data_IF_257885814602
#
_entry.id   IF_257885814602
#
_cell.length_a   1.000
_cell.length_b   1.000
_cell.length_c   1.000
_cell.angle_alpha   90.00
_cell.angle_beta   90.00
_cell.angle_gamma   90.00
#
_symmetry.space_group_name_H-M   'P 1'
#
loop_
_entity.id
_entity.type
_entity.pdbx_description
1 polymer ?
#
# COMPACT_ATOMS: atom_id res chain seq x y z
N UNK A 1 15.50 -9.09 16.28
CA UNK A 1 15.20 -7.59 16.01
C UNK A 1 13.73 -7.92 15.70
N UNK A 2 13.27 -6.89 16.19
CA UNK A 2 11.91 -7.09 15.21
C UNK A 2 11.39 -6.04 14.40
N UNK A 3 10.76 -6.48 13.25
CA UNK A 3 10.61 -5.79 11.94
C UNK A 3 9.36 -5.24 11.64
N UNK A 4 8.59 -4.47 11.05
CA UNK A 4 7.51 -4.04 10.28
C UNK A 4 7.72 -3.94 9.61
N UNK A 5 7.42 -5.16 8.20
CA UNK A 5 7.27 -4.81 6.87
C UNK A 5 6.01 -4.12 6.48
N UNK A 6 5.95 -2.81 6.13
CA UNK A 6 5.00 -1.84 5.78
C UNK A 6 4.58 -1.70 4.49
N UNK A 7 5.19 -3.19 3.55
CA UNK A 7 4.77 -3.09 1.98
C UNK A 7 4.67 -4.68 1.56
N UNK A 8 3.81 -5.11 2.10
CA UNK A 8 3.69 -6.57 1.90
C UNK A 8 2.43 -7.25 1.01
N UNK A 9 2.34 -7.86 0.33
CA UNK A 9 0.85 -8.18 -0.52
C UNK A 9 0.84 -9.89 -0.01
N UNK A 10 -0.61 -9.75 0.98
CA UNK A 10 -1.49 -11.00 0.64
C UNK A 10 -3.05 -10.61 0.32
N UNK A 11 -3.37 -11.53 -0.31
CA UNK A 11 -4.56 -11.55 -1.17
C UNK A 11 -5.77 -12.33 -0.87
N UNK A 12 -6.74 -12.22 -0.44
CA UNK A 12 -8.36 -13.24 -0.44
C UNK A 12 -8.36 -13.58 -1.76
N UNK A 13 -8.57 -15.34 -1.97
CA UNK A 13 -8.57 -16.08 -2.80
C UNK A 13 -10.28 -15.44 -3.06
N UNK A 14 -10.92 -15.37 -2.34
CA UNK A 14 -12.15 -14.90 -2.63
C UNK A 14 -12.65 -13.99 -3.67
N UNK A 15 -11.44 -13.08 -3.52
CA UNK A 15 -12.67 -12.07 -5.04
C UNK A 15 -11.36 -12.36 -6.38
N UNK A 16 -10.70 -13.29 -6.72
CA UNK A 16 -10.60 -13.79 -7.77
C UNK A 16 -11.46 -14.96 -8.23
N UNK A 17 -11.87 -15.74 -7.51
CA UNK A 17 -13.13 -16.36 -7.90
C UNK A 17 -14.44 -15.33 -7.97
N UNK A 18 -14.63 -14.38 -7.70
CA UNK A 18 -15.67 -12.97 -7.91
C UNK A 18 -15.26 -12.79 -9.53
N UNK A 19 -14.06 -11.87 -9.77
CA UNK A 19 -13.30 -11.95 -10.76
C UNK A 19 -13.48 -13.12 -12.15
N UNK A 20 -13.39 -13.97 -11.85
CA UNK A 20 -13.56 -14.97 -12.72
C UNK A 20 -14.67 -15.30 -13.24
N UNK A 21 -15.94 -14.95 -12.86
CA UNK A 21 -17.10 -15.02 -13.25
C UNK A 21 -17.45 -13.69 -14.04
N UNK A 22 -16.58 -12.36 -14.25
CA UNK A 22 -16.49 -11.63 -14.92
C UNK A 22 -16.57 -11.38 -16.73
N UNK A 23 -17.04 -11.52 -17.28
CA UNK A 23 -17.21 -11.12 -18.81
C UNK A 23 -16.32 -9.85 -19.31
N UNK A 24 -16.46 -8.74 -18.17
CA UNK A 24 -15.82 -7.21 -18.89
C UNK A 24 -14.40 -7.41 -17.93
N UNK A 25 -14.07 -6.42 -18.20
CA UNK A 25 -12.32 -5.82 -16.96
C UNK A 25 -13.08 -4.74 -16.21
N UNK A 26 -12.10 -5.35 -14.71
CA UNK A 26 -11.25 -6.43 -14.86
C UNK A 26 -11.67 -7.51 -14.05
N UNK A 27 -11.07 -8.42 -14.48
CA UNK A 27 -11.35 -9.97 -14.80
C UNK A 27 -10.12 -10.41 -14.13
N UNK A 28 -10.87 -12.25 -13.64
CA UNK A 28 -9.40 -12.89 -13.83
C UNK A 28 -9.48 -14.15 -14.62
N UNK A 29 -8.87 -15.21 -14.82
CA UNK A 29 -8.71 -16.73 -15.67
C UNK A 29 -7.35 -17.51 -14.80
N UNK A 30 -8.29 -18.70 -13.95
CA UNK A 30 -7.21 -19.78 -13.57
C UNK A 30 -6.13 -19.91 -14.51
N UNK A 31 -4.91 -19.52 -13.73
CA UNK A 31 -3.84 -20.17 -14.79
C UNK A 31 -3.38 -21.48 -14.83
N UNK A 32 -4.56 -22.52 -14.81
CA UNK A 32 -3.71 -24.18 -14.51
C UNK A 32 -3.14 -24.39 -13.66
N UNK A 33 -2.27 -23.89 -12.57
CA UNK A 33 -1.24 -23.83 -11.43
C UNK A 33 -1.25 -23.70 -10.10
N UNK A 34 -2.97 -23.33 -9.94
CA UNK A 34 -3.34 -23.04 -8.51
C UNK A 34 -3.70 -21.39 -8.49
N UNK A 35 -3.07 -20.71 -9.41
CA UNK A 35 -2.91 -19.19 -9.56
C UNK A 35 -3.79 -18.55 -10.94
N UNK A 36 -4.18 -17.29 -10.84
CA UNK A 36 -4.97 -16.42 -11.69
C UNK A 36 -3.79 -15.75 -12.24
N UNK A 37 -4.47 -15.69 -14.07
CA UNK A 37 -3.68 -14.43 -15.00
C UNK A 37 -5.15 -13.40 -14.77
N UNK A 38 -4.50 -11.84 -14.48
CA UNK A 38 -5.46 -11.23 -13.80
C UNK A 38 -5.26 -10.13 -14.48
N UNK A 39 -6.21 -9.49 -15.25
CA UNK A 39 -6.48 -8.32 -16.33
C UNK A 39 -7.54 -7.24 -15.63
N UNK A 40 -6.43 -6.06 -15.99
CA UNK A 40 -7.42 -4.83 -15.72
C UNK A 40 -8.57 -4.31 -16.10
N UNK A 41 -7.57 -4.29 -17.87
CA UNK A 41 -8.34 -3.45 -18.87
C UNK A 41 -7.78 -4.07 -19.83
N UNK A 42 -8.20 -3.74 -21.46
CA UNK A 42 -7.64 -4.19 -22.86
C UNK A 42 -6.33 -3.54 -23.16
N UNK A 43 -5.41 -3.28 -22.59
CA UNK A 43 -3.98 -2.88 -22.27
C UNK A 43 -3.23 -3.21 -23.94
N UNK A 44 -3.01 -4.57 -23.51
CA UNK A 44 -2.61 -5.41 -24.50
C UNK A 44 -3.12 -6.77 -24.35
N UNK A 45 -3.17 -7.76 -26.03
CA UNK A 45 -3.12 -9.03 -25.71
C UNK A 45 -2.74 -9.60 -23.99
N UNK A 46 -1.22 -9.25 -24.60
CA UNK A 46 -0.10 -10.26 -23.96
C UNK A 46 0.31 -10.20 -22.49
N UNK A 47 -0.15 -8.25 -22.18
CA UNK A 47 -0.34 -8.02 -20.40
C UNK A 47 -1.24 -8.34 -19.46
N UNK A 48 -0.95 -9.66 -18.46
CA UNK A 48 -1.57 -10.04 -17.27
C UNK A 48 -0.72 -10.22 -16.21
N UNK A 49 -1.42 -9.70 -14.94
CA UNK A 49 -0.27 -9.70 -13.88
C UNK A 49 -1.26 -11.79 -13.26
N UNK A 50 0.17 -12.16 -13.67
CA UNK A 50 0.13 -13.82 -12.96
C UNK A 50 0.07 -13.24 -11.59
N UNK A 51 -0.83 -14.31 -10.85
CA UNK A 51 -0.93 -14.01 -9.24
C UNK A 51 -0.38 -15.84 -8.89
N UNK A 52 0.34 -16.11 -8.39
CA UNK A 52 0.64 -17.15 -8.18
C UNK A 52 -0.20 -18.25 -6.90
N UNK A 53 0.01 -19.08 -6.25
CA UNK A 53 -0.68 -19.79 -4.94
C UNK A 53 0.23 -19.04 -3.56
N UNK A 54 1.60 -18.66 -3.97
CA UNK A 54 1.70 -17.72 -2.69
C UNK A 54 0.99 -16.71 -2.12
N UNK A 55 0.07 -16.31 -2.88
CA UNK A 55 -0.43 -14.29 -2.68
C UNK A 55 -1.80 -15.07 -1.63
N UNK A 56 -1.83 -15.90 -1.98
CA UNK A 56 -3.24 -16.27 -1.50
C UNK A 56 -3.00 -17.06 0.30
N UNK A 57 -1.93 -17.68 0.31
CA UNK A 57 -1.22 -18.31 1.57
C UNK A 57 -0.34 -17.63 2.64
N UNK A 58 -1.35 -16.71 3.26
CA UNK A 58 -0.80 -16.34 4.51
C UNK A 58 0.12 -16.64 5.69
N UNK A 59 -0.39 -18.47 5.92
CA UNK A 59 0.21 -18.72 6.64
C UNK A 59 1.51 -19.27 6.38
N UNK A 60 2.00 -19.36 4.78
CA UNK A 60 3.25 -19.80 3.81
C UNK A 60 4.34 -18.42 3.92
N UNK A 61 2.83 -17.46 3.65
CA UNK A 61 3.96 -15.95 3.87
C UNK A 61 4.57 -15.65 5.29
N UNK A 62 4.01 -16.28 6.05
CA UNK A 62 4.25 -15.70 7.56
C UNK A 62 5.45 -16.90 8.18
N UNK A 63 5.54 -18.13 7.49
CA UNK A 63 6.48 -19.29 8.13
C UNK A 63 7.81 -18.12 7.20
N UNK A 64 7.72 -18.48 5.68
CA UNK A 64 8.81 -17.60 5.11
C UNK A 64 9.52 -16.44 5.55
N UNK A 65 8.79 -15.72 6.13
CA UNK A 65 8.97 -14.26 6.86
C UNK A 65 9.83 -14.63 8.16
N UNK A 66 9.32 -15.94 9.08
CA UNK A 66 10.03 -16.68 10.18
C UNK A 66 11.44 -17.14 10.13
N UNK A 67 11.17 -17.85 8.40
CA UNK A 67 13.02 -18.10 8.29
C UNK A 67 13.99 -17.23 8.14
N UNK A 68 13.60 -15.84 7.67
CA UNK A 68 14.13 -14.88 8.03
C UNK A 68 15.46 -14.57 9.06
N UNK A 69 14.92 -15.47 9.99
CA UNK A 69 16.00 -14.71 11.61
C UNK A 69 15.19 -13.88 12.49
N UNK A 70 14.50 -12.91 12.10
CA UNK A 70 13.82 -12.06 13.23
C UNK A 70 12.63 -12.06 12.75
N UNK A 71 11.66 -11.95 14.31
CA UNK A 71 10.50 -11.38 13.86
C UNK A 71 9.70 -10.32 12.68
N UNK A 72 9.05 -10.58 12.34
CA UNK A 72 8.77 -9.73 10.36
C UNK A 72 7.45 -9.54 11.58
N UNK A 73 6.50 -8.93 11.86
CA UNK A 73 5.55 -8.23 11.65
C UNK A 73 4.74 -7.77 10.40
N UNK A 74 3.99 -7.81 9.29
CA UNK A 74 3.22 -7.26 8.28
C UNK A 74 2.25 -6.64 8.18
N UNK A 75 2.38 -5.46 7.39
CA UNK A 75 0.97 -4.80 7.38
C UNK A 75 0.74 -5.14 5.51
N UNK A 76 -0.24 -6.03 5.39
CA UNK A 76 -0.68 -6.69 4.24
C UNK A 76 -1.59 -5.07 3.61
N UNK A 77 -0.49 -4.43 2.74
CA UNK A 77 -1.28 -3.55 1.61
C UNK A 77 -1.62 -4.38 0.73
N UNK A 78 -2.71 -3.78 0.12
CA UNK A 78 -3.76 -4.66 -0.73
C UNK A 78 -2.60 -4.84 -1.92
N UNK A 79 -2.22 -3.54 -2.24
CA UNK A 79 -1.27 -3.59 -3.87
C UNK A 79 -2.11 -3.14 -4.96
N UNK A 80 -1.81 -3.46 -6.11
CA UNK A 80 -2.32 -3.32 -7.39
C UNK A 80 -3.81 -3.54 -7.40
N UNK A 81 -3.81 -4.89 -6.36
CA UNK A 81 -5.67 -5.15 -6.86
C UNK A 81 -6.92 -4.79 -6.23
N UNK A 82 -6.63 -4.23 -4.95
CA UNK A 82 -7.51 -3.20 -4.23
C UNK A 82 -7.86 -2.01 -5.00
N UNK A 83 -6.72 -1.32 -5.12
CA UNK A 83 -7.06 -0.24 -5.55
C UNK A 83 -8.16 -0.01 -7.21
N UNK A 84 -8.35 -1.31 -7.80
CA UNK A 84 -8.64 -1.68 -9.04
C UNK A 84 -10.29 -1.49 -9.06
N UNK A 85 -10.47 -1.63 -7.84
CA UNK A 85 -12.17 -2.11 -7.38
C UNK A 85 -12.61 -0.32 -8.00
N UNK A 86 -11.78 0.63 -7.98
CA UNK A 86 -12.59 1.67 -8.76
C UNK A 86 -12.68 1.71 -9.99
N UNK A 87 -12.33 0.84 -10.80
CA UNK A 87 -12.84 0.39 -11.97
C UNK A 87 -13.96 -0.26 -12.23
N UNK A 88 -15.04 -0.73 -11.14
CA UNK A 88 -16.00 -1.61 -11.22
C UNK A 88 -17.19 -0.65 -11.19
N UNK A 89 -18.33 -0.44 -12.15
CA UNK A 89 -19.60 -0.45 -11.43
C UNK A 89 -19.92 0.27 -10.14
N UNK A 90 -20.40 0.99 -9.85
CA UNK A 90 -19.75 1.78 -8.00
C UNK A 90 -20.20 0.90 -7.09
N UNK A 91 -21.96 0.31 -7.35
CA UNK A 91 -22.20 -0.62 -6.03
C UNK A 91 -21.26 -1.63 -5.98
N UNK A 92 -21.35 -2.20 -7.56
CA UNK A 92 -20.23 -3.57 -7.11
C UNK A 92 -18.78 -3.31 -6.96
N UNK A 93 -17.93 -2.20 -6.94
CA UNK A 93 -16.66 -2.15 -6.55
C UNK A 93 -17.24 -2.06 -4.62
N UNK A 94 -18.15 -0.79 -4.68
CA UNK A 94 -18.39 -1.05 -3.02
C UNK A 94 -18.50 -2.29 -2.20
N UNK A 95 -19.61 -3.56 -3.04
CA UNK A 95 -19.71 -4.86 -2.29
C UNK A 95 -18.36 -5.58 -2.17
N UNK A 96 -17.18 -5.63 -2.80
CA UNK A 96 -15.62 -6.02 -3.45
C UNK A 96 -15.02 -5.25 -2.47
N UNK A 97 -15.73 -4.06 -2.29
CA UNK A 97 -14.51 -3.48 -0.95
C UNK A 97 -14.73 -4.12 -0.09
N UNK A 98 -16.23 -3.65 0.66
CA UNK A 98 -16.85 -4.36 1.83
C UNK A 98 -16.41 -6.07 2.18
N UNK A 99 -16.81 -6.70 1.33
CA UNK A 99 -16.08 -7.84 1.62
C UNK A 99 -14.34 -8.03 1.45
N UNK A 100 -13.75 -7.51 0.69
CA UNK A 100 -12.16 -7.60 0.78
C UNK A 100 -11.83 -7.08 2.20
N UNK A 101 -12.40 -6.36 2.84
CA UNK A 101 -12.39 -5.37 4.14
C UNK A 101 -12.40 -6.55 5.29
N UNK A 102 -13.48 -6.86 5.27
CA UNK A 102 -13.82 -8.44 5.89
C UNK A 102 -12.94 -9.73 6.01
N UNK A 103 -11.81 -10.15 5.18
CA UNK A 103 -10.57 -10.85 4.75
C UNK A 103 -10.09 -10.29 5.91
N UNK A 104 -9.42 -8.69 5.15
CA UNK A 104 -8.46 -8.52 5.85
C UNK A 104 -8.54 -8.12 7.49
N UNK A 105 -9.87 -7.77 7.96
CA UNK A 105 -9.96 -8.00 9.36
C UNK A 105 -9.98 -9.44 9.73
N UNK A 106 -10.47 -10.11 9.11
CA UNK A 106 -10.13 -11.36 9.57
C UNK A 106 -8.68 -11.48 9.86
N UNK A 107 -7.83 -11.66 8.63
CA UNK A 107 -5.96 -12.16 8.90
C UNK A 107 -5.72 -10.90 10.11
N UNK A 108 -6.00 -9.74 10.45
CA UNK A 108 -6.04 -9.10 11.50
C UNK A 108 -6.34 -9.88 12.96
N UNK A 109 -7.39 -10.37 12.83
CA UNK A 109 -8.05 -11.25 14.28
C UNK A 109 -7.46 -12.74 14.30
N UNK A 110 -6.76 -13.12 13.49
CA UNK A 110 -5.77 -14.42 13.34
C UNK A 110 -4.57 -14.48 13.76
N UNK A 111 -4.19 -13.19 13.53
CA UNK A 111 -2.61 -13.25 13.61
C UNK A 111 -2.41 -11.68 14.25
N UNK A 112 -2.80 -11.75 16.01
CA UNK A 112 -3.19 -10.30 16.28
C UNK A 112 -1.43 -10.08 16.97
N UNK A 113 -1.06 -8.55 16.79
CA UNK A 113 -0.13 -8.38 16.97
C UNK A 113 1.07 -8.47 15.87
N UNK A 114 0.72 -9.23 15.26
CA UNK A 114 1.84 -9.62 14.18
C UNK A 114 1.18 -8.91 12.16
N UNK A 115 -0.37 -9.28 12.22
CA UNK A 115 -0.58 -9.05 10.85
C UNK A 115 -1.52 -7.61 11.29
N UNK A 116 -1.21 -6.73 10.24
CA UNK A 116 -1.81 -5.61 10.05
C UNK A 116 -2.48 -5.32 8.54
N UNK A 117 -3.46 -4.55 8.49
CA UNK A 117 -4.13 -4.32 6.90
C UNK A 117 -4.50 -3.13 6.99
N UNK A 118 -4.75 -2.60 5.44
CA UNK A 118 -5.27 -1.24 4.91
C UNK A 118 -6.83 -1.72 4.23
N UNK A 119 -7.42 -0.98 4.12
CA UNK A 119 -8.58 -1.15 3.28
C UNK A 119 -8.38 -0.49 1.93
N UNK A 120 -9.57 -1.28 1.61
CA UNK A 120 -9.65 -1.13 0.41
C UNK A 120 -10.76 0.20 -0.27
N UNK A 121 -10.90 1.55 -0.66
CA UNK A 121 -11.77 1.91 -0.90
C UNK A 121 -11.87 2.14 -2.54
N UNK A 122 -13.41 2.36 -2.64
CA UNK A 122 -13.23 2.37 -4.06
C UNK A 122 -14.13 4.13 -4.21
N UNK A 123 -12.85 4.52 -5.27
CA UNK A 123 -12.67 6.44 -5.23
C UNK A 123 -13.85 6.67 -6.32
N UNK A 124 -14.42 5.65 -6.92
CA UNK A 124 -15.55 6.29 -8.32
C UNK A 124 -17.01 7.19 -7.66
N UNK A 125 -17.03 7.52 -6.47
CA UNK A 125 -17.97 7.89 -6.01
C UNK A 125 -17.35 8.21 -4.38
N UNK A 126 -17.38 9.72 -4.06
CA UNK A 126 -16.93 10.20 -2.63
C UNK A 126 -17.78 9.76 -1.83
N UNK A 127 -18.99 9.70 -1.78
CA UNK A 127 -19.67 9.34 -0.81
C UNK A 127 -19.60 7.90 0.00
N UNK A 128 -19.22 6.54 -1.56
CA UNK A 128 -19.07 5.80 -1.11
C UNK A 128 -17.94 5.02 -0.35
N UNK A 129 -16.63 5.94 -0.50
CA UNK A 129 -15.75 6.21 -0.42
C UNK A 129 -15.30 6.14 0.80
N UNK A 130 -16.44 7.15 1.70
CA UNK A 130 -16.39 8.04 2.98
C UNK A 130 -17.22 6.41 4.12
N UNK A 131 -18.21 5.89 3.32
CA UNK A 131 -18.85 5.22 3.93
C UNK A 131 -18.34 3.63 4.38
N UNK A 132 -17.22 3.38 3.21
CA UNK A 132 -16.34 2.16 3.25
C UNK A 132 -14.99 2.30 4.19
N UNK A 133 -14.52 3.64 3.66
CA UNK A 133 -13.57 3.79 4.66
C UNK A 133 -14.13 3.90 6.39
N UNK A 134 -15.13 4.62 6.52
CA UNK A 134 -15.69 4.89 8.09
C UNK A 134 -15.85 3.09 8.59
N UNK A 135 -16.25 2.30 7.85
CA UNK A 135 -16.42 0.95 7.87
C UNK A 135 -15.37 0.17 8.41
N UNK A 136 -14.15 0.47 7.23
CA UNK A 136 -13.46 -0.25 7.91
C UNK A 136 -12.60 0.30 8.43
N UNK A 137 -11.90 1.19 9.61
CA UNK A 137 -11.74 1.98 10.38
C UNK A 137 -12.78 1.55 11.56
N UNK A 138 -13.68 2.14 11.65
CA UNK A 138 -14.37 2.14 12.67
C UNK A 138 -14.80 0.79 13.46
N UNK A 139 -15.46 0.36 12.62
CA UNK A 139 -15.90 -1.24 12.65
C UNK A 139 -14.88 -2.61 12.69
N UNK A 140 -14.41 -2.30 11.49
CA UNK A 140 -13.30 -3.78 11.24
C UNK A 140 -11.79 -3.39 12.37
N UNK A 141 -11.35 -2.16 12.36
CA UNK A 141 -10.40 -1.42 12.81
C UNK A 141 -8.93 -1.72 12.30
N UNK A 142 -9.78 -1.56 10.58
CA UNK A 142 -8.37 -1.46 9.78
C UNK A 142 -7.22 -0.27 9.91
N UNK A 143 -6.04 0.03 9.59
CA UNK A 143 -4.80 0.62 10.03
C UNK A 143 -4.47 1.99 9.30
N UNK A 144 -5.43 1.90 7.93
CA UNK A 144 -5.28 2.71 6.78
C UNK A 144 -5.92 2.31 5.59
N UNK A 145 -5.97 2.99 4.96
CA UNK A 145 -6.65 2.21 3.53
C UNK A 145 -5.74 2.72 2.06
N UNK A 146 -5.67 2.08 1.14
CA UNK A 146 -5.35 2.36 -0.26
C UNK A 146 -5.83 2.79 -0.66
N UNK A 147 -4.57 4.15 -1.60
CA UNK A 147 -4.62 4.87 -2.55
C UNK A 147 -4.59 4.65 -3.99
N UNK A 148 -4.97 4.53 -4.98
CA UNK A 148 -4.80 4.62 -6.14
C UNK A 148 -4.14 5.23 -7.03
N UNK A 149 -3.18 5.44 -7.70
CA UNK A 149 -2.29 6.17 -8.90
C UNK A 149 -2.88 6.63 -9.43
N UNK A 150 -4.53 5.93 -10.42
CA UNK A 150 -5.65 6.72 -11.00
C UNK A 150 -6.55 5.86 -10.96
N UNK A 151 -8.07 6.22 -11.39
CA UNK A 151 -9.29 5.51 -11.30
C UNK A 151 -9.74 5.54 -12.38
N UNK A 152 -9.40 3.94 -12.84
CA UNK A 152 -9.53 3.56 -14.55
C UNK A 152 -8.73 4.40 -14.87
N UNK A 153 -8.73 5.21 -16.25
CA UNK A 153 -7.87 5.86 -17.18
C UNK A 153 -7.57 7.01 -16.43
N UNK A 154 -8.71 7.68 -15.46
CA UNK A 154 -8.10 9.16 -14.76
C UNK A 154 -7.09 9.06 -14.15
N UNK A 155 -5.98 10.13 -14.45
CA UNK A 155 -4.95 10.03 -13.44
C UNK A 155 -5.65 11.04 -12.16
N UNK A 156 -6.85 11.53 -12.16
CA UNK A 156 -7.11 12.97 -11.28
C UNK A 156 -7.85 12.10 -10.40
N UNK A 157 -6.36 11.05 -9.06
CA UNK A 157 -7.40 11.19 -7.64
C UNK A 157 -7.33 12.50 -7.18
N UNK A 158 -6.47 14.04 -7.66
CA UNK A 158 -6.94 14.84 -6.88
C UNK A 158 -8.30 16.07 -7.19
N UNK A 159 -9.21 14.95 -7.96
CA UNK A 159 -10.04 15.62 -8.14
C UNK A 159 -10.71 16.20 -7.09
N UNK A 160 -11.60 17.29 -7.23
CA UNK A 160 -12.87 18.18 -6.19
C UNK A 160 -13.41 17.67 -5.88
N UNK A 161 -14.27 16.81 -6.37
CA UNK A 161 -14.97 15.72 -6.06
C UNK A 161 -14.61 14.47 -5.31
N UNK A 162 -13.14 13.84 -4.79
CA UNK A 162 -12.58 13.65 -3.94
C UNK A 162 -12.08 14.08 -2.35
N UNK A 163 -12.29 15.29 -2.39
CA UNK A 163 -11.64 16.15 -0.98
C UNK A 163 -13.08 15.57 0.14
N UNK A 164 -13.76 15.37 0.33
CA UNK A 164 -14.67 14.28 1.41
C UNK A 164 -13.67 13.34 1.78
N UNK A 165 -13.39 12.08 0.56
CA UNK A 165 -12.74 11.27 1.16
C UNK A 165 -11.22 11.51 2.12
N UNK A 166 -10.47 12.47 1.41
CA UNK A 166 -9.05 13.01 1.88
C UNK A 166 -9.46 13.55 3.58
N UNK A 167 -10.02 14.61 3.44
CA UNK A 167 -10.64 15.01 4.69
C UNK A 167 -11.30 14.30 5.70
N UNK A 168 -11.92 12.88 5.89
CA UNK A 168 -12.00 12.02 6.21
C UNK A 168 -11.30 11.12 6.74
N UNK A 169 -9.99 11.12 5.71
CA UNK A 169 -8.93 10.19 5.90
C UNK A 169 -7.98 10.73 7.40
N UNK A 170 -7.93 12.34 6.99
CA UNK A 170 -6.96 13.53 7.63
C UNK A 170 -7.70 12.98 8.75
N UNK A 171 -9.00 13.48 9.29
CA UNK A 171 -10.03 13.05 10.71
C UNK A 171 -9.49 12.20 11.36
N UNK A 172 -9.54 10.82 10.79
CA UNK A 172 -9.65 9.64 11.36
C UNK A 172 -8.42 8.95 11.51
N UNK A 173 -6.97 10.01 11.18
CA UNK A 173 -5.39 10.23 11.33
C UNK A 173 -4.98 8.91 10.97
N UNK A 174 -5.42 8.55 9.80
CA UNK A 174 -5.36 7.08 9.19
C UNK A 174 -3.98 7.13 7.63
N UNK A 175 -2.98 6.47 7.48
CA UNK A 175 -2.12 6.83 6.56
C UNK A 175 -3.13 6.06 5.37
N UNK A 176 -2.88 7.20 3.94
CA UNK A 176 -3.17 6.34 2.71
C UNK A 176 -1.96 5.89 2.04
N UNK A 177 -1.95 4.34 1.61
CA UNK A 177 -0.84 4.17 1.24
C UNK A 177 -1.51 4.16 -0.50
N UNK A 178 -0.01 5.17 -1.19
CA UNK A 178 -0.39 5.61 -2.34
C UNK A 178 0.52 4.31 -3.56
N UNK A 179 -0.54 3.47 -4.19
CA UNK A 179 -0.11 2.48 -4.79
C UNK A 179 -0.36 3.06 -5.77
N UNK A 180 0.66 2.53 -7.17
CA UNK A 180 0.66 2.42 -8.63
C UNK A 180 -0.34 1.11 -8.94
N UNK A 181 -1.51 1.49 -10.11
CA UNK A 181 -2.57 1.09 -10.96
C UNK A 181 -2.21 0.29 -12.29
N UNK A 182 -0.91 0.28 -12.85
CA UNK A 182 -0.62 -0.10 -13.89
C UNK A 182 -1.20 0.61 -15.22
N UNK A 183 -2.30 2.00 -15.06
CA UNK A 183 -3.02 2.14 -16.17
C UNK A 183 -2.33 3.42 -16.78
N UNK A 184 -1.73 4.42 -16.22
CA UNK A 184 -1.33 5.23 -16.47
C UNK A 184 -0.06 4.94 -17.61
N UNK A 185 -0.25 5.67 -18.83
CA UNK A 185 0.87 5.22 -20.19
C UNK A 185 0.69 3.95 -20.13
N UNK A 186 -0.19 3.22 -20.07
CA UNK A 186 0.00 1.87 -20.49
C UNK A 186 0.45 1.63 -21.89
N UNK A 187 -0.37 2.41 -23.12
CA UNK A 187 -0.34 2.27 -24.13
C UNK A 187 1.12 2.51 -24.83
N UNK A 188 1.79 3.66 -23.95
CA UNK A 188 3.51 3.49 -24.01
C UNK A 188 4.36 2.58 -23.35
N UNK A 189 3.97 1.98 -22.51
CA UNK A 189 4.66 0.68 -22.04
C UNK A 189 4.58 -0.72 -22.44
N UNK A 190 3.50 -0.76 -23.56
CA UNK A 190 3.32 -2.49 -24.32
C UNK A 190 4.48 -2.78 -24.46
N UNK A 191 4.24 -4.45 -24.75
CA UNK A 191 5.73 -5.15 -25.05
C UNK A 191 6.36 -5.73 -24.18
N UNK A 192 7.70 -6.03 -24.36
CA UNK A 192 8.83 -7.27 -23.49
C UNK A 192 8.61 -7.40 -22.08
N UNK A 193 7.55 -8.25 -22.28
CA UNK A 193 7.05 -9.07 -21.34
C UNK A 193 6.09 -8.25 -20.20
N UNK A 194 5.83 -7.09 -20.31
CA UNK A 194 5.58 -6.07 -18.94
C UNK A 194 6.63 -5.51 -18.57
N UNK A 195 7.69 -5.80 -18.88
CA UNK A 195 8.94 -5.20 -18.32
C UNK A 195 8.81 -3.52 -17.56
N UNK A 196 8.95 -2.81 -18.98
CA UNK A 196 8.73 -1.11 -19.10
C UNK A 196 7.52 -0.96 -18.30
N UNK A 197 6.05 -1.97 -17.86
CA UNK A 197 5.27 -1.53 -16.69
C UNK A 197 5.80 -1.90 -15.54
N UNK A 198 6.67 -2.85 -15.32
CA UNK A 198 7.28 -3.09 -13.83
C UNK A 198 8.17 -2.39 -13.46
N UNK A 199 9.10 -1.99 -14.20
CA UNK A 199 10.16 -1.05 -14.13
C UNK A 199 9.71 0.43 -14.14
N UNK A 200 9.58 0.75 -14.95
CA UNK A 200 9.39 2.47 -15.47
C UNK A 200 7.56 2.60 -14.61
N UNK A 201 7.05 2.24 -15.16
CA UNK A 201 5.09 2.45 -15.45
C UNK A 201 5.29 2.70 -14.09
N UNK A 202 5.20 2.05 -12.71
CA UNK A 202 5.10 1.92 -11.43
C UNK A 202 5.45 3.13 -10.83
N UNK A 203 6.38 3.62 -11.18
CA UNK A 203 7.48 4.78 -10.29
C UNK A 203 7.14 6.02 -11.16
N UNK A 204 7.25 5.77 -12.41
CA UNK A 204 6.08 7.26 -13.18
C UNK A 204 4.86 7.63 -12.41
N UNK A 205 4.32 6.48 -12.25
CA UNK A 205 2.50 6.81 -11.61
C UNK A 205 2.47 7.21 -10.37
N UNK A 206 3.23 6.46 -9.56
CA UNK A 206 3.56 6.85 -7.98
C UNK A 206 3.44 8.18 -8.10
N UNK A 207 4.81 8.60 -8.99
CA UNK A 207 5.52 10.50 -9.18
C UNK A 207 4.70 11.05 -9.56
N UNK A 208 3.51 10.73 -10.49
CA UNK A 208 2.68 11.70 -11.27
C UNK A 208 1.11 11.64 -10.00
N UNK A 209 0.92 10.69 -9.45
CA UNK A 209 0.06 10.89 -8.48
C UNK A 209 0.36 11.42 -7.33
N UNK A 210 1.74 11.31 -6.84
CA UNK A 210 1.69 12.58 -5.64
C UNK A 210 2.12 13.86 -5.83
N UNK A 211 2.46 13.64 -7.36
CA UNK A 211 2.60 15.68 -7.97
C UNK A 211 1.51 15.93 -7.98
N UNK A 212 0.71 15.35 -8.20
CA UNK A 212 -1.00 15.96 -8.23
C UNK A 212 -1.77 16.16 -7.07
N UNK A 213 -1.50 15.56 -5.75
CA UNK A 213 -2.01 15.98 -4.28
C UNK A 213 -1.37 17.14 -4.02
N UNK A 214 0.00 17.58 -4.45
CA UNK A 214 0.95 18.44 -3.97
C UNK A 214 0.20 19.37 -5.19
N UNK A 215 0.15 19.43 -6.35
CA UNK A 215 -0.12 20.72 -7.36
C UNK A 215 -1.75 21.32 -7.39
N UNK A 216 -2.32 19.94 -6.72
CA UNK A 216 -3.68 20.71 -6.47
C UNK A 216 -3.90 21.62 -5.11
N UNK A 217 -2.99 21.82 -4.36
CA UNK A 217 -3.14 22.17 -3.27
C UNK A 217 -3.43 21.47 -2.22
N UNK A 218 -3.70 19.98 -2.02
CA UNK A 218 -4.14 19.46 -1.38
C UNK A 218 -3.43 18.99 0.18
N UNK A 219 -2.58 18.72 -0.06
CA UNK A 219 -1.49 18.75 0.91
C UNK A 219 -0.94 20.02 1.54
N UNK A 220 -1.73 21.25 0.68
CA UNK A 220 -1.75 22.57 1.86
C UNK A 220 -3.17 22.45 2.65
N UNK A 221 -4.35 22.07 2.27
CA UNK A 221 -5.28 22.57 2.44
C UNK A 221 -6.06 20.97 3.94
N UNK A 222 -4.98 20.06 3.65
CA UNK A 222 -4.86 18.72 4.57
C UNK A 222 -3.36 18.50 5.10
N UNK A 223 -2.86 19.44 6.02
CA UNK A 223 -1.80 19.15 6.76
C UNK A 223 -1.27 18.22 7.45
N UNK A 224 -2.42 17.60 8.14
CA UNK A 224 -2.18 16.21 8.78
C UNK A 224 -2.63 15.15 8.09
N UNK A 225 -2.99 15.31 6.88
CA UNK A 225 -3.10 13.41 6.04
C UNK A 225 -1.74 13.27 5.72
N UNK A 226 -2.05 11.86 6.16
CA UNK A 226 -0.52 10.80 6.10
C UNK A 226 -1.07 10.42 4.30
N UNK A 227 0.31 10.48 3.71
CA UNK A 227 -0.04 10.07 2.61
C UNK A 227 1.56 8.92 2.21
N UNK A 228 1.78 7.51 2.54
CA UNK A 228 2.76 6.69 2.36
C UNK A 228 2.79 6.17 0.53
N UNK A 229 3.58 6.63 -0.06
CA UNK A 229 3.96 6.46 -1.15
C UNK A 229 4.71 5.04 -1.57
N UNK A 230 4.56 4.20 -2.25
CA UNK A 230 4.89 2.85 -2.44
C UNK A 230 6.63 3.46 -3.17
N UNK A 231 7.51 2.54 -3.08
CA UNK A 231 8.63 2.80 -3.99
C UNK A 231 9.64 3.11 -4.05
N UNK A 232 10.02 3.56 -2.96
CA UNK A 232 10.52 4.69 -2.45
C UNK A 232 10.08 6.46 -3.11
N UNK A 233 8.64 6.61 -2.94
CA UNK A 233 8.27 7.40 -3.83
C UNK A 233 8.46 7.58 -5.85
N UNK A 234 8.98 6.62 -6.25
CA UNK A 234 9.12 6.92 -7.57
C UNK A 234 10.57 7.65 -7.65
N UNK A 235 10.60 8.67 -8.51
CA UNK A 235 11.38 9.64 -9.23
C UNK A 235 11.36 10.85 -8.64
N UNK A 236 10.33 11.14 -7.36
CA UNK A 236 10.55 12.02 -6.71
C UNK A 236 12.18 12.48 -6.50
N UNK A 237 12.44 11.64 -5.23
CA UNK A 237 13.85 11.91 -4.79
C UNK A 237 14.75 12.96 -5.62
N UNK A 238 14.82 12.53 -6.92
CA UNK A 238 15.69 12.73 -8.19
C UNK A 238 15.32 13.35 -8.77
N UNK A 239 14.13 14.09 -9.10
CA UNK A 239 13.62 15.43 -9.74
C UNK A 239 13.22 16.30 -8.87
N UNK A 240 13.10 16.41 -7.63
CA UNK A 240 12.54 17.40 -6.81
C UNK A 240 12.99 19.19 -6.92
N UNK A 241 14.22 19.23 -7.46
CA UNK A 241 14.61 20.88 -8.06
C UNK A 241 13.82 20.61 -9.31
N UNK A 242 14.06 19.89 -10.70
CA UNK A 242 12.86 20.09 -11.37
C UNK A 242 11.80 20.56 -11.21
N UNK A 243 11.09 20.32 -10.36
CA UNK A 243 9.56 20.04 -9.84
C UNK A 243 9.53 21.29 -9.34
N UNK A 244 10.31 21.92 -8.25
CA UNK A 244 10.27 23.24 -7.70
C UNK A 244 10.47 24.42 -8.80
N UNK A 245 11.23 23.87 -9.75
CA UNK A 245 11.41 25.32 -10.55
C UNK A 245 10.22 25.38 -11.62
N UNK A 246 9.83 24.27 -12.36
CA UNK A 246 8.87 24.17 -12.88
C UNK A 246 7.03 24.28 -12.22
N UNK A 247 7.10 24.53 -11.27
CA UNK A 247 5.98 24.55 -11.09
C UNK A 247 5.34 25.97 -10.17
N UNK A 248 5.97 27.03 -10.65
CA UNK A 248 5.68 28.57 -10.27
C UNK A 248 3.88 28.82 -10.64
N UNK A 249 4.04 28.11 -11.53
CA UNK A 249 2.62 28.41 -11.92
C UNK A 249 1.23 27.72 -11.27
N UNK A 250 1.45 27.11 -10.29
CA UNK A 250 0.68 25.99 -9.79
C UNK A 250 0.14 27.09 -7.94
N UNK A 251 1.07 27.89 -7.69
CA UNK A 251 0.50 29.28 -7.02
C UNK A 251 0.62 28.42 -5.76
N UNK A 252 1.83 27.34 -5.41
CA UNK A 252 1.99 27.21 -4.09
C UNK A 252 2.89 28.46 -3.22
N UNK A 253 1.76 28.26 -1.61
CA UNK A 253 2.62 28.52 -0.61
C UNK A 253 4.19 28.35 -0.75
N UNK A 254 4.53 27.30 -1.08
CA UNK A 254 5.75 26.48 -0.53
C UNK A 254 6.36 25.75 -1.95
N UNK A 255 7.25 25.54 -1.81
CA UNK A 255 8.09 24.30 -3.36
C UNK A 255 7.33 23.06 -3.17
N UNK A 256 6.88 22.33 -3.81
CA UNK A 256 6.70 21.49 -3.93
C UNK A 256 7.29 20.30 -3.62
N UNK A 257 8.66 20.62 -3.13
CA UNK A 257 9.39 19.67 -2.48
C UNK A 257 9.39 19.47 -1.13
N UNK A 258 9.05 20.58 -0.68
CA UNK A 258 8.28 20.83 0.89
C UNK A 258 7.28 19.44 1.13
N UNK A 259 6.33 20.15 0.33
CA UNK A 259 5.51 19.25 0.67
C UNK A 259 5.48 17.59 0.43
N UNK A 260 6.14 17.01 -0.69
CA UNK A 260 6.64 15.73 -0.80
C UNK A 260 7.61 15.31 0.21
N UNK A 261 8.68 15.86 0.62
CA UNK A 261 9.08 15.51 1.99
C UNK A 261 8.99 15.19 3.02
N UNK A 262 7.27 15.83 3.42
CA UNK A 262 6.50 15.33 4.33
C UNK A 262 5.25 14.38 4.39
N UNK A 263 5.86 13.92 3.23
CA UNK A 263 4.85 12.53 2.80
C UNK A 263 5.90 11.14 3.14
N UNK A 264 5.16 10.06 3.53
CA UNK A 264 6.16 8.60 3.85
C UNK A 264 6.39 7.76 2.53
N UNK A 265 7.39 7.09 2.89
CA UNK A 265 7.71 5.88 2.16
C UNK A 265 8.17 4.63 2.60
N UNK A 266 8.40 3.55 1.89
CA UNK A 266 8.86 2.58 2.04
C UNK A 266 9.95 2.22 1.22
N UNK A 267 10.91 1.23 1.75
CA UNK A 267 12.09 0.94 0.76
C UNK A 267 11.98 -0.39 -0.04
N UNK A 268 10.85 -0.03 -0.79
CA UNK A 268 10.89 -0.93 -2.05
C UNK A 268 11.88 -0.39 -2.67
N UNK A 269 12.96 -0.67 -2.78
CA UNK A 269 14.21 -0.41 -4.33
C UNK A 269 15.33 -1.23 -3.85
N UNK A 270 15.34 -1.87 -5.13
CA UNK A 270 16.21 -3.31 -4.98
C UNK A 270 17.70 -2.39 -5.44
N UNK A 271 18.42 -1.79 -5.23
CA UNK A 271 19.72 -1.16 -4.87
C UNK A 271 19.92 -0.26 -4.29
N UNK A 272 20.73 -0.13 -3.17
CA UNK A 272 21.48 0.43 -1.98
C UNK A 272 22.08 1.84 -2.45
N UNK A 273 21.98 1.83 -3.75
CA UNK A 273 22.48 3.62 -3.42
C UNK A 273 21.02 4.32 -4.11
N UNK A 274 20.11 3.67 -4.86
CA UNK A 274 18.93 4.29 -4.64
C UNK A 274 18.05 4.60 -3.54
N UNK A 275 17.88 3.39 -2.42
CA UNK A 275 17.55 3.15 -1.54
C UNK A 275 18.45 5.07 -0.32
N UNK A 276 19.67 4.81 -0.68
CA UNK A 276 20.08 6.08 0.40
C UNK A 276 19.93 7.01 -0.16
N UNK A 277 19.50 7.66 -1.26
CA UNK A 277 19.41 8.92 -2.03
C UNK A 277 18.11 8.91 -1.60
N UNK A 278 17.00 8.11 -1.27
CA UNK A 278 15.58 8.18 -1.47
C UNK A 278 15.79 8.80 0.42
N UNK A 279 16.82 7.68 1.35
CA UNK A 279 16.66 8.24 3.19
C UNK A 279 17.00 9.23 3.26
N UNK A 280 18.33 10.10 2.31
CA UNK A 280 18.62 10.90 2.86
C UNK A 280 17.76 12.53 1.99
N UNK A 281 16.97 11.69 0.94
CA UNK A 281 15.81 13.43 0.57
C UNK A 281 14.73 13.02 1.70
N UNK A 282 13.92 12.13 1.74
CA UNK A 282 12.97 12.07 2.87
C UNK A 282 13.28 12.52 4.28
N UNK A 283 14.57 12.19 4.99
CA UNK A 283 14.68 11.70 6.09
C UNK A 283 14.53 10.36 6.82
N UNK A 284 15.68 9.93 7.96
CA UNK A 284 15.41 8.34 8.19
C UNK A 284 13.95 8.55 8.45
N UNK A 285 13.46 9.59 9.16
CA UNK A 285 11.67 9.63 10.05
C UNK A 285 10.73 9.32 9.42
N UNK A 286 10.90 9.46 8.22
CA UNK A 286 9.88 9.45 6.65
C UNK A 286 9.92 8.02 5.53
N UNK A 287 10.91 7.68 6.51
CA UNK A 287 10.93 5.99 5.56
C UNK A 287 10.57 4.71 6.69
N UNK A 288 9.91 3.62 5.93
CA UNK A 288 9.74 2.51 6.45
C UNK A 288 10.37 1.50 5.90
N UNK A 289 10.63 0.39 6.29
CA UNK A 289 10.59 -0.55 5.46
C UNK A 289 9.76 -1.26 4.85
N UNK A 290 9.90 -1.72 3.49
CA UNK A 290 9.07 -3.02 2.92
C UNK A 290 9.80 -3.56 1.85
N UNK A 291 9.65 -5.10 1.85
CA UNK A 291 9.66 -5.54 1.21
C UNK A 291 9.19 -5.83 -0.39
N UNK A 292 8.03 -5.59 -0.39
CA UNK A 292 6.87 -5.32 -1.78
C UNK A 292 6.63 -6.95 -2.01
N UNK A 293 6.68 -8.18 -0.83
CA UNK A 293 6.85 -9.78 -0.78
C UNK A 293 5.77 -10.13 -1.34
N UNK A 294 4.76 -10.89 -2.25
CA UNK A 294 5.97 -11.59 -2.77
C UNK A 294 6.74 -11.55 -3.87
N UNK A 295 6.22 -10.49 -4.81
CA UNK A 295 6.84 -10.15 -5.69
C UNK A 295 8.53 -10.01 -5.94
N UNK A 296 9.00 -9.46 -4.49
CA UNK A 296 10.78 -9.69 -4.19
C UNK A 296 10.73 -10.41 -2.81
N UNK A 297 12.09 -10.89 -3.26
CA UNK A 297 12.87 -11.56 -1.71
C UNK A 297 12.84 -10.68 -0.71
N UNK A 298 12.19 -11.18 0.33
CA UNK A 298 12.43 -10.13 2.07
C UNK A 298 13.89 -10.16 2.02
N UNK A 299 14.75 -11.52 1.95
CA UNK A 299 15.85 -11.26 1.84
C UNK A 299 16.62 -10.64 1.52
N UNK A 300 16.69 -10.45 0.42
CA UNK A 300 17.51 -9.53 -0.83
C UNK A 300 17.07 -8.22 -0.41
N UNK A 301 16.11 -7.76 0.07
CA UNK A 301 15.71 -6.50 0.58
C UNK A 301 16.30 -5.78 2.03
N UNK A 302 16.42 -7.29 2.69
CA UNK A 302 17.06 -6.91 4.04
C UNK A 302 18.74 -6.59 3.65
N UNK A 303 19.10 -7.43 2.91
CA UNK A 303 20.30 -7.37 2.52
C UNK A 303 21.11 -5.87 1.96
N UNK A 304 19.97 -5.34 1.02
CA UNK A 304 20.43 -3.79 0.33
C UNK A 304 20.01 -3.23 1.15
N UNK A 305 19.25 -3.61 2.08
CA UNK A 305 19.26 -2.02 3.38
C UNK A 305 20.39 -2.15 4.18
N UNK A 306 20.93 -3.38 4.60
CA UNK A 306 22.21 -3.49 4.88
C UNK A 306 23.35 -2.94 5.11
N UNK A 307 23.52 -2.77 3.56
CA UNK A 307 24.91 -2.78 2.63
C UNK A 307 24.70 -1.06 2.75
N UNK A 308 23.82 0.04 3.33
CA UNK A 308 23.28 0.92 3.32
C UNK A 308 24.37 1.57 4.10
N UNK A 309 24.72 1.10 5.20
CA UNK A 309 25.71 1.38 6.22
C UNK A 309 25.18 2.24 7.33
N UNK A 310 23.51 2.32 7.35
CA UNK A 310 22.90 3.50 8.81
C UNK A 310 23.25 3.09 10.00
N UNK A 311 23.08 3.71 11.05
CA UNK A 311 23.28 3.71 12.67
C UNK A 311 22.51 2.54 13.15
N UNK A 312 22.89 2.19 14.21
CA UNK A 312 21.62 0.93 14.74
C UNK A 312 20.53 1.62 15.20
N UNK A 313 20.27 3.47 14.93
CA UNK A 313 19.34 3.63 15.81
C UNK A 313 18.45 4.38 14.56
N UNK A 314 18.72 4.49 13.16
CA UNK A 314 18.31 5.22 12.23
C UNK A 314 18.00 3.73 11.72
N UNK A 315 18.32 2.61 12.07
CA UNK A 315 18.19 1.30 11.06
C UNK A 315 16.79 0.67 12.40
N UNK A 316 16.79 0.74 13.35
CA UNK A 316 15.50 0.92 14.31
C UNK A 316 14.20 1.67 13.76
N UNK A 317 14.81 2.91 13.88
CA UNK A 317 13.78 3.77 12.74
C UNK A 317 13.42 3.11 11.94
N UNK A 318 13.77 3.13 11.05
CA UNK A 318 13.56 2.14 9.37
C UNK A 318 12.66 0.47 9.81
N UNK A 319 12.89 0.26 10.61
CA UNK A 319 12.87 -1.33 10.21
C UNK A 319 11.60 -1.61 10.97
N UNK A 320 11.21 -0.57 12.10
CA UNK A 320 10.49 -0.70 13.06
C UNK A 320 9.67 0.43 13.53
N UNK A 321 10.44 1.47 14.31
CA UNK A 321 9.53 2.30 14.78
C UNK A 321 8.91 3.29 14.00
N UNK A 322 9.16 4.02 13.09
CA UNK A 322 8.30 4.63 12.19
C UNK A 322 6.89 3.89 11.58
N UNK A 323 6.82 2.79 11.43
CA UNK A 323 6.04 1.98 10.80
C UNK A 323 5.18 2.36 12.45
N UNK A 324 5.51 1.39 13.37
CA UNK A 324 4.75 1.37 14.86
C UNK A 324 3.63 3.42 14.88
N UNK A 325 4.72 4.14 14.63
CA UNK A 325 4.45 5.63 14.93
C UNK A 325 3.35 6.12 13.88
N UNK A 326 3.73 5.95 12.62
CA UNK A 326 3.42 6.72 11.52
C UNK A 326 1.42 5.68 11.22
N UNK A 327 1.65 4.20 11.38
CA UNK A 327 1.11 3.43 11.21
C UNK A 327 -0.34 3.38 12.23
N UNK A 328 0.50 3.48 13.48
CA UNK A 328 -0.42 3.95 15.06
C UNK A 328 -0.33 2.04 15.45
N UNK A 329 0.34 1.60 15.13
CA UNK A 329 0.59 0.00 15.35
C UNK A 329 0.52 -0.02 16.70
N UNK A 330 -0.92 -0.80 18.03
CA UNK A 330 -0.68 -1.32 18.97
C UNK A 330 -0.24 -3.10 19.10
N UNK A 331 0.58 -3.47 19.78
CA UNK A 331 1.03 -4.46 20.33
C UNK A 331 -0.86 -4.74 21.17
N UNK A 332 -0.99 -6.14 20.82
CA UNK A 332 -2.06 -6.53 21.23
C UNK A 332 -2.10 -6.90 22.85
N UNK A 333 -3.31 -5.96 23.54
CA UNK A 333 -3.38 -6.09 25.15
C UNK A 333 -2.92 -7.88 25.76
N UNK A 334 -2.17 -7.72 26.60
CA UNK A 334 -1.85 -9.00 27.25
C UNK A 334 -3.37 -9.77 27.04
N UNK A 335 -3.60 -11.09 26.86
CA UNK A 335 -4.79 -11.87 27.75
C UNK A 335 -4.99 -11.79 28.90
N UNK A 336 -6.33 -10.82 29.52
CA UNK A 336 -6.18 -11.31 31.00
C UNK A 336 -6.10 -12.57 31.23
N UNK A 337 -5.37 -12.77 32.27
CA UNK A 337 -5.06 -14.10 33.15
C UNK A 337 -6.39 -14.83 33.26
N UNK A 338 -6.16 -15.62 32.92
CA UNK A 338 -8.03 -16.40 33.53
C UNK A 338 -7.72 -16.62 34.15
N UNK A 339 -8.39 -15.44 35.64
CA UNK A 339 -8.24 -15.85 36.68
C UNK A 339 -8.96 -17.52 36.97
N UNK A 340 -7.88 -18.52 38.08
CA UNK A 340 -8.28 -19.54 38.14
C UNK A 340 -9.55 -19.98 38.75
N UNK A 341 -9.94 -20.73 38.43
CA UNK A 341 -11.00 -22.10 38.64
C UNK A 341 -10.29 -22.18 39.97
N UNK A 342 -11.14 -21.58 41.19
CA UNK A 342 -10.27 -22.62 42.47
C UNK A 342 -11.60 -23.65 42.18
N UNK A 343 -10.58 -24.98 42.36
CA UNK A 343 -11.71 -26.38 42.58
C UNK A 343 -12.29 -26.56 43.69
N UNK A 344 -13.08 -26.79 44.36
CA UNK A 344 -13.83 -26.81 45.34
C UNK A 344 -13.23 -27.84 46.15
N UNK A 345 -13.15 -27.25 47.06
CA UNK A 345 -11.95 -27.89 48.64
C UNK A 345 -13.30 -29.86 48.78
N UNK A 346 -12.65 -30.77 48.56
CA UNK A 346 -13.12 -31.85 48.77
C UNK A 346 -13.07 -32.29 50.56
N UNK A 347 -14.93 -32.19 50.96
CA UNK A 347 -14.78 -32.42 52.36
C UNK A 347 -15.02 -34.31 52.31
#
# INVERSE_FOLDING_TARGET
MRIVDSHFHWWPRSIFEQLCKRKGYPRAEPDGRGGYNYRRQEVSADYFLNVWPEWFDLDKQLEHMDGLGHQVDVVCSIGPMSVHFSDLPKEEGRDAALMWNEEMAGAQRRYPGRVWASAAVPLVDARIAVEVLDDAVNRLGLMGANLPGSIGSDPRIDAERLEPFYARAEQLGIPLFLHPTDAVFAHMLDGYDGALHLSLGRVVEVSVAAMRLVLSGLMERHPDLKIVMSHMGGMLPYQSGRMDKNSKRAKLPKPPSTYIRRMYTDTVQPHTLGMKVGIEYYGVDHVMYGSDYPCWSPADALRYFSEIGLSAEDQEKILNGNARRILNLRDPKPAAAKSGVREPASV
#
